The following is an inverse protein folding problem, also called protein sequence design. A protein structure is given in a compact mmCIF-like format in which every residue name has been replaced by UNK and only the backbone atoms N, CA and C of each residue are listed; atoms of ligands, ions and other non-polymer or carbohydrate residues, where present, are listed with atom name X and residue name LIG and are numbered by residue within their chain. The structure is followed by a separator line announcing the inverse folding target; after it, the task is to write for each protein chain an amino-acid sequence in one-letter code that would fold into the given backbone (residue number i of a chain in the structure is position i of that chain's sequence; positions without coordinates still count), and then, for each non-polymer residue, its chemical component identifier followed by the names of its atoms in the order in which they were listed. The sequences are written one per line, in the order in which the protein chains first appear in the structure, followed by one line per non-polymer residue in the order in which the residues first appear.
data_IF_675173538392
#
_entry.id   IF_675173538392
#
_cell.length_a   1.000
_cell.length_b   1.000
_cell.length_c   1.000
_cell.angle_alpha   90.00
_cell.angle_beta   90.00
_cell.angle_gamma   90.00
#
_symmetry.space_group_name_H-M   'P 1'
#
loop_
_entity.id
_entity.type
_entity.pdbx_description
1 polymer ?
#
# COMPACT_ATOMS: atom_id res chain seq x y z
N UNK A 1 -2.86 8.84 -31.24
CA UNK A 1 -3.71 9.32 -30.26
C UNK A 1 -3.17 8.89 -29.26
N UNK A 2 -3.11 9.51 -28.40
CA UNK A 2 -2.76 9.31 -26.86
C UNK A 2 -4.24 8.71 -26.04
N UNK A 3 -4.06 7.54 -25.44
CA UNK A 3 -4.70 6.42 -24.74
C UNK A 3 -5.95 7.58 -23.40
N UNK A 4 -7.23 7.17 -23.75
CA UNK A 4 -7.98 8.12 -23.20
C UNK A 4 -7.58 8.02 -21.91
N UNK A 5 -8.82 9.07 -21.91
CA UNK A 5 -8.47 8.98 -19.92
C UNK A 5 -8.67 8.11 -19.22
N UNK A 6 -7.61 7.53 -18.73
CA UNK A 6 -7.45 6.34 -17.78
C UNK A 6 -8.04 7.24 -16.23
N UNK A 7 -8.96 6.13 -15.71
CA UNK A 7 -9.60 6.23 -14.47
C UNK A 7 -8.83 5.70 -13.14
N UNK A 8 -7.75 4.99 -13.33
CA UNK A 8 -6.69 4.55 -12.34
C UNK A 8 -5.07 4.92 -12.68
N UNK A 9 -5.01 5.92 -11.82
CA UNK A 9 -3.60 6.46 -11.79
C UNK A 9 -2.27 5.76 -10.70
N UNK A 10 -1.20 5.23 -10.82
CA UNK A 10 -0.07 4.76 -10.05
C UNK A 10 0.58 5.78 -9.78
N UNK A 11 0.94 5.86 -8.63
CA UNK A 11 1.60 6.59 -8.17
C UNK A 11 2.36 5.59 -6.53
N UNK A 12 3.89 6.16 -6.59
CA UNK A 12 4.16 5.59 -5.76
C UNK A 12 5.07 6.31 -4.97
N UNK A 13 4.91 6.82 -4.31
CA UNK A 13 5.99 8.31 -3.44
C UNK A 13 6.99 7.82 -2.67
N UNK A 14 7.08 6.51 -1.79
CA UNK A 14 7.72 6.20 -1.05
C UNK A 14 8.24 4.93 -1.26
N UNK A 15 8.84 4.47 -2.60
CA UNK A 15 9.37 3.11 -2.80
C UNK A 15 11.01 3.34 -2.26
N UNK A 16 11.48 2.56 -1.67
CA UNK A 16 12.45 2.51 -0.97
C UNK A 16 13.16 3.52 -0.21
N UNK A 17 12.17 4.86 0.48
CA UNK A 17 12.59 5.94 1.11
C UNK A 17 11.46 5.95 2.44
N UNK A 18 11.97 6.04 3.75
CA UNK A 18 11.11 6.61 4.95
C UNK A 18 10.10 8.15 5.06
N UNK A 19 8.99 7.93 5.05
CA UNK A 19 7.98 9.14 4.87
C UNK A 19 9.04 10.47 6.51
N UNK A 20 9.60 11.19 5.84
CA UNK A 20 10.43 11.83 6.79
C UNK A 20 9.15 12.80 7.84
N UNK A 21 8.68 11.84 9.07
CA UNK A 21 7.81 11.96 9.67
C UNK A 21 8.45 12.80 11.16
N UNK A 22 9.78 12.41 11.04
CA UNK A 22 10.30 13.04 12.42
C UNK A 22 11.68 14.22 11.82
N UNK A 23 12.37 15.05 11.71
CA UNK A 23 13.31 15.78 11.17
C UNK A 23 14.64 15.50 11.43
N UNK A 24 14.83 13.87 11.12
CA UNK A 24 16.05 13.38 10.95
C UNK A 24 16.05 12.19 9.66
N UNK A 25 17.32 11.56 9.74
CA UNK A 25 17.42 10.15 8.76
C UNK A 25 16.94 9.22 8.81
N UNK A 26 16.02 9.20 10.25
CA UNK A 26 15.42 7.88 10.83
C UNK A 26 14.10 8.47 11.22
N UNK A 27 13.63 9.26 10.26
CA UNK A 27 11.98 9.37 10.26
C UNK A 27 11.32 8.96 11.39
N UNK A 28 11.32 8.69 12.73
CA UNK A 28 10.94 8.90 13.81
C UNK A 28 11.33 8.73 15.11
N UNK A 29 12.86 8.99 14.72
CA UNK A 29 13.12 9.05 16.26
C UNK A 29 12.77 11.02 16.85
N UNK A 30 12.26 11.13 18.09
CA UNK A 30 11.84 12.53 18.69
C UNK A 30 10.83 13.20 18.24
N UNK A 31 9.51 12.24 17.76
CA UNK A 31 7.90 12.72 17.37
C UNK A 31 7.24 11.68 18.27
N UNK A 32 6.10 12.40 18.90
CA UNK A 32 4.85 11.79 19.33
C UNK A 32 3.73 11.44 18.57
N UNK A 33 3.43 10.03 18.71
CA UNK A 33 2.97 9.59 17.32
C UNK A 33 1.52 10.32 17.41
N UNK A 34 1.20 11.05 17.95
CA UNK A 34 -0.24 11.93 17.06
C UNK A 34 0.63 13.06 15.96
N UNK A 35 1.68 13.39 16.76
CA UNK A 35 2.62 14.01 15.52
C UNK A 35 2.15 13.28 14.11
N UNK A 36 3.16 12.50 14.28
CA UNK A 36 3.33 11.11 13.30
C UNK A 36 2.21 10.90 12.35
N UNK A 37 1.52 10.46 12.76
CA UNK A 37 0.25 9.75 12.38
C UNK A 37 -0.59 11.48 11.50
N UNK A 38 -0.73 12.26 12.28
CA UNK A 38 -0.91 14.32 11.78
C UNK A 38 -0.18 14.00 10.04
N UNK A 39 1.11 13.67 10.23
CA UNK A 39 1.84 14.18 9.07
C UNK A 39 1.86 13.16 8.11
N UNK A 40 1.11 11.85 8.29
CA UNK A 40 1.30 10.33 7.48
C UNK A 40 0.19 10.86 6.53
N UNK A 41 -1.07 11.22 7.79
CA UNK A 41 -2.28 11.88 6.76
C UNK A 41 -2.36 12.80 5.61
N UNK A 42 -1.42 14.05 6.00
CA UNK A 42 -0.96 15.11 5.50
C UNK A 42 -0.36 14.41 3.89
N UNK A 43 0.44 13.66 4.11
CA UNK A 43 1.34 13.00 3.20
C UNK A 43 0.16 12.35 2.18
N UNK A 44 -0.40 11.63 2.59
CA UNK A 44 -1.72 10.53 2.02
C UNK A 44 -2.27 11.13 1.30
N UNK A 45 -2.88 12.65 1.83
CA UNK A 45 -4.20 13.76 1.38
C UNK A 45 -3.15 14.09 -0.14
N UNK A 46 -2.06 15.09 0.32
CA UNK A 46 -1.44 15.80 -0.75
C UNK A 46 -1.07 14.68 -1.56
N UNK A 47 -0.74 13.68 -1.96
CA UNK A 47 -0.64 12.71 -2.88
C UNK A 47 -1.61 12.57 -3.88
N UNK A 48 -2.66 12.21 -3.21
CA UNK A 48 -4.06 11.81 -3.81
C UNK A 48 -4.50 13.29 -4.42
N UNK A 49 -4.38 14.43 -3.31
CA UNK A 49 -4.82 15.90 -4.02
C UNK A 49 -4.15 16.10 -5.24
N UNK A 50 -2.87 15.96 -5.17
CA UNK A 50 -2.04 16.25 -6.58
C UNK A 50 -2.31 15.44 -8.23
N UNK A 51 -2.89 13.90 -7.74
CA UNK A 51 -3.73 13.64 -8.67
C UNK A 51 -4.99 14.02 -9.33
N UNK A 52 -5.99 14.10 -8.29
CA UNK A 52 -7.58 14.55 -8.46
C UNK A 52 -7.03 15.93 -8.50
N UNK A 53 -6.53 16.69 -8.21
CA UNK A 53 -6.25 18.35 -9.43
C UNK A 53 -5.65 18.37 -10.83
N UNK A 54 -4.90 17.31 -11.22
CA UNK A 54 -4.51 16.98 -12.47
C UNK A 54 -5.45 16.25 -13.48
N UNK A 55 -6.22 15.29 -12.66
CA UNK A 55 -7.40 14.11 -13.40
C UNK A 55 -8.24 14.26 -12.57
N UNK A 56 -9.99 15.05 -12.54
CA UNK A 56 -10.74 14.69 -11.53
C UNK A 56 -11.34 13.63 -11.81
N UNK A 57 -11.77 12.93 -10.22
CA UNK A 57 -12.29 11.91 -10.30
C UNK A 57 -11.41 10.83 -10.59
N UNK A 58 -10.21 10.56 -10.56
CA UNK A 58 -9.34 9.53 -10.50
C UNK A 58 -9.11 8.11 -9.36
N UNK A 59 -8.88 7.67 -9.39
CA UNK A 59 -8.56 6.69 -8.23
C UNK A 59 -6.83 6.84 -8.37
N UNK A 60 -6.43 6.87 -6.96
CA UNK A 60 -5.08 6.64 -6.55
C UNK A 60 -4.85 5.01 -6.77
N UNK A 61 -3.93 4.78 -7.27
CA UNK A 61 -3.50 3.10 -6.83
C UNK A 61 -1.95 3.27 -6.46
N UNK A 62 -1.81 2.21 -5.32
CA UNK A 62 -0.70 2.46 -4.79
C UNK A 62 -0.11 1.17 -4.19
N UNK A 63 0.91 0.71 -4.14
CA UNK A 63 1.64 -0.88 -4.00
C UNK A 63 2.13 -0.94 -2.46
N UNK A 64 1.30 -2.07 -1.59
CA UNK A 64 2.08 -2.30 0.04
C UNK A 64 2.63 -2.94 -0.40
N UNK A 65 4.10 -2.65 -0.46
CA UNK A 65 5.48 -3.32 -0.92
C UNK A 65 5.75 -2.47 0.04
N UNK A 66 5.68 -1.36 0.17
CA UNK A 66 6.54 -0.46 1.28
C UNK A 66 6.38 -0.31 2.92
N UNK A 67 5.12 -1.27 3.15
CA UNK A 67 4.42 -1.44 4.12
C UNK A 67 5.10 -2.77 4.95
N UNK A 68 5.64 -3.64 3.93
CA UNK A 68 6.11 -4.80 4.15
C UNK A 68 7.71 -4.98 4.35
N UNK A 69 8.50 -3.88 3.51
CA UNK A 69 9.96 -3.76 3.21
C UNK A 69 10.19 -2.95 4.56
N UNK A 70 9.35 -1.73 4.77
CA UNK A 70 9.22 -0.95 6.19
C UNK A 70 8.64 -1.46 7.14
N UNK A 71 8.29 -2.36 7.68
CA UNK A 71 7.31 -2.96 8.54
C UNK A 71 7.68 -2.29 10.08
N UNK A 72 8.70 -2.46 10.32
CA UNK A 72 8.90 -1.64 11.73
C UNK A 72 8.33 -0.29 11.49
N UNK A 73 8.55 0.51 10.75
CA UNK A 73 7.91 1.85 10.62
C UNK A 73 6.81 2.15 10.31
N UNK A 74 5.92 0.93 9.11
CA UNK A 74 4.81 0.73 8.83
C UNK A 74 4.24 -0.31 9.96
N UNK A 75 3.74 0.45 10.99
CA UNK A 75 2.99 -0.60 11.99
C UNK A 75 1.60 -0.17 11.62
N UNK A 76 0.53 -1.25 11.85
CA UNK A 76 -0.65 -1.14 11.22
C UNK A 76 -1.25 0.52 11.32
N UNK A 77 -1.25 0.63 12.72
CA UNK A 77 -1.65 2.53 13.27
C UNK A 77 -1.04 3.67 12.10
N UNK A 78 -0.06 3.42 11.99
CA UNK A 78 1.37 4.15 10.62
C UNK A 78 0.38 4.36 9.20
N UNK A 79 0.42 3.06 8.85
CA UNK A 79 -0.12 2.66 7.33
C UNK A 79 -2.05 3.34 7.65
N UNK A 80 -2.70 2.94 8.65
CA UNK A 80 -4.07 3.75 8.90
C UNK A 80 -3.88 5.04 8.65
N UNK A 81 -3.56 5.26 9.30
CA UNK A 81 -2.82 7.12 9.38
C UNK A 81 -2.33 7.57 8.26
N UNK A 82 -1.98 7.01 7.44
CA UNK A 82 -1.18 7.37 5.97
C UNK A 82 -2.81 7.46 5.23
N UNK A 83 -3.15 6.05 5.57
CA UNK A 83 -4.53 6.54 4.45
C UNK A 83 -5.61 7.21 4.48
N UNK A 84 -5.87 7.26 6.07
CA UNK A 84 -7.50 7.74 6.35
C UNK A 84 -7.42 9.16 5.80
N UNK A 85 -6.63 9.93 5.22
CA UNK A 85 -7.25 11.30 4.73
C UNK A 85 -7.98 11.23 3.27
N UNK A 86 -7.71 10.18 2.75
CA UNK A 86 -8.10 10.02 1.06
C UNK A 86 -8.87 8.82 0.93
N UNK A 87 -9.98 9.67 0.00
CA UNK A 87 -11.69 9.12 0.00
C UNK A 87 -11.77 7.38 -0.18
N UNK A 88 -12.09 6.61 0.35
CA UNK A 88 -12.32 4.83 -0.06
C UNK A 88 -12.55 4.56 -1.35
N UNK A 89 -13.45 5.36 -2.00
CA UNK A 89 -13.36 4.96 -3.24
C UNK A 89 -13.01 5.75 -4.16
N UNK A 90 -11.84 6.14 -3.68
CA UNK A 90 -10.88 6.91 -4.78
C UNK A 90 -9.33 6.33 -4.51
N UNK A 91 -9.02 5.32 -3.76
CA UNK A 91 -7.82 4.33 -3.60
C UNK A 91 -8.01 2.89 -3.97
N UNK A 92 -6.84 2.50 -4.07
CA UNK A 92 -6.96 1.11 -5.24
C UNK A 92 -5.06 0.57 -4.25
N UNK A 93 -5.46 -0.37 -3.24
CA UNK A 93 -4.15 -1.08 -2.86
C UNK A 93 -3.84 -1.96 -3.63
N UNK A 94 -2.38 -2.21 -4.13
CA UNK A 94 -2.33 -3.33 -4.52
C UNK A 94 -1.18 -4.12 -3.87
N UNK A 95 -1.33 -4.97 -3.50
CA UNK A 95 -0.96 -6.01 -2.59
C UNK A 95 -0.84 -6.89 -3.19
N UNK A 96 0.76 -7.03 -4.08
CA UNK A 96 1.36 -8.04 -5.11
C UNK A 96 2.54 -8.60 -4.81
N UNK A 97 3.21 -8.10 -3.49
CA UNK A 97 4.30 -8.97 -3.11
C UNK A 97 3.94 -9.51 -1.84
N UNK A 98 3.19 -10.61 -1.89
CA UNK A 98 2.98 -11.56 -1.02
C UNK A 98 4.13 -12.68 -0.86
N UNK A 99 4.41 -12.31 -1.82
CA UNK A 99 5.51 -13.67 -2.12
C UNK A 99 7.03 -13.48 -1.43
N UNK A 100 7.22 -11.97 -1.07
CA UNK A 100 8.47 -11.81 -0.97
C UNK A 100 8.02 -11.08 0.77
N UNK A 101 6.81 -10.75 0.55
CA UNK A 101 6.16 -9.52 2.02
C UNK A 101 4.85 -10.37 2.75
N UNK A 102 4.82 -11.71 3.38
CA UNK A 102 3.35 -12.30 2.87
C UNK A 102 2.78 -11.71 3.92
N UNK A 103 1.32 -11.72 4.33
CA UNK A 103 0.33 -11.24 5.16
C UNK A 103 0.16 -10.18 5.25
N UNK A 104 1.06 -8.70 4.30
CA UNK A 104 0.88 -6.93 5.16
C UNK A 104 -0.49 -6.77 4.98
N UNK A 105 -1.88 -7.19 3.94
CA UNK A 105 -3.05 -7.11 4.29
C UNK A 105 -3.37 -7.35 5.38
N UNK A 106 -3.12 -8.54 5.72
CA UNK A 106 -3.49 -8.82 7.19
C UNK A 106 -3.08 -8.23 8.50
N UNK A 107 -1.91 -7.35 8.07
CA UNK A 107 -1.22 -6.44 9.72
C UNK A 107 -1.91 -5.12 9.07
N UNK A 108 -2.07 -4.89 7.66
CA UNK A 108 -3.08 -4.03 8.28
C UNK A 108 -4.67 -3.58 8.03
N UNK A 109 -4.89 -4.53 8.75
CA UNK A 109 -6.40 -5.10 8.83
C UNK A 109 -6.97 -4.85 7.47
N UNK A 110 -6.82 -5.35 6.81
CA UNK A 110 -6.99 -5.20 5.40
C UNK A 110 -7.06 -3.40 4.59
N UNK A 111 -5.64 -3.01 5.10
CA UNK A 111 -5.26 -1.93 4.78
C UNK A 111 -6.37 -0.68 5.00
N UNK A 112 -7.31 -0.71 6.50
CA UNK A 112 -7.82 0.37 7.29
C UNK A 112 -9.09 0.35 6.76
N UNK A 113 -9.46 -0.73 5.72
CA UNK A 113 -11.10 -0.78 4.74
C UNK A 113 -10.97 -0.43 3.55
N UNK A 114 -9.92 0.45 3.01
CA UNK A 114 -9.55 0.99 1.67
C UNK A 114 -9.51 -0.75 0.73
N UNK A 115 -10.21 -0.31 -0.50
CA UNK A 115 -10.11 -1.29 -1.75
C UNK A 115 -8.72 -1.54 -1.53
N UNK A 116 -8.72 -2.78 -1.97
CA UNK A 116 -7.59 -3.79 -1.99
C UNK A 116 -7.53 -4.86 -3.37
N UNK A 117 -6.27 -5.31 -4.03
CA UNK A 117 -5.91 -6.97 -4.63
C UNK A 117 -4.84 -7.28 -4.14
N UNK A 118 -5.11 -8.61 -4.24
CA UNK A 118 -4.04 -9.67 -3.96
C UNK A 118 -3.72 -10.19 -5.09
N UNK A 119 -2.33 -10.38 -4.82
CA UNK A 119 -1.04 -10.95 -5.70
C UNK A 119 0.20 -11.07 -5.73
N UNK A 120 0.62 -11.94 -6.68
CA UNK A 120 2.35 -12.25 -6.39
C UNK A 120 2.89 -11.65 -7.37
N UNK A 121 4.43 -11.31 -7.17
CA UNK A 121 5.05 -10.66 -8.10
C UNK A 121 6.05 -11.94 -8.50
N UNK A 122 6.03 -12.89 -9.88
CA UNK A 122 6.56 -13.53 -10.11
C UNK A 122 8.73 -13.26 -10.66
N UNK A 123 8.73 -12.08 -10.98
CA UNK A 123 9.44 -11.58 -12.04
C UNK A 123 9.97 -10.19 -11.33
N UNK A 124 11.53 -10.10 -10.31
CA UNK A 124 12.09 -8.96 -10.12
C UNK A 124 13.16 -9.04 -11.52
N UNK A 125 13.04 -8.36 -12.31
CA UNK A 125 14.29 -7.53 -12.99
C UNK A 125 14.92 -8.46 -13.74
N UNK A 126 14.08 -9.74 -14.47
CA UNK A 126 14.57 -10.16 -15.45
C UNK A 126 15.11 -11.59 -15.06
N UNK A 127 15.48 -12.01 -13.92
CA UNK A 127 16.25 -13.16 -13.32
C UNK A 127 15.05 -14.18 -13.33
N UNK A 128 15.57 -14.99 -14.21
CA UNK A 128 14.89 -17.10 -14.13
C UNK A 128 15.77 -17.56 -13.46
N UNK A 129 15.62 -17.81 -12.13
CA UNK A 129 14.64 -19.30 -12.27
C UNK A 129 13.13 -19.62 -11.74
N UNK A 130 12.62 -20.95 -12.10
CA UNK A 130 11.30 -21.49 -10.97
C UNK A 130 11.41 -21.99 -10.22
N UNK A 131 11.08 -20.81 -9.30
CA UNK A 131 10.42 -21.28 -7.74
C UNK A 131 8.90 -20.87 -7.60
N UNK A 132 8.22 -21.53 -7.60
CA UNK A 132 6.91 -21.58 -7.11
C UNK A 132 6.58 -22.89 -6.70
N UNK A 133 6.46 -22.23 -5.07
CA UNK A 133 5.52 -23.15 -4.54
C UNK A 133 3.86 -23.54 -5.25
N UNK A 134 3.54 -24.19 -6.24
CA UNK A 134 2.04 -24.07 -6.16
C UNK A 134 0.63 -24.87 -5.54
N UNK A 135 1.60 -25.37 -4.41
CA UNK A 135 0.82 -25.62 -2.60
C UNK A 135 0.25 -24.55 -2.29
N UNK A 136 1.62 -23.86 -1.79
CA UNK A 136 1.38 -22.13 -0.75
C UNK A 136 0.27 -21.84 -1.70
N UNK A 137 0.54 -21.23 -3.22
CA UNK A 137 -0.97 -20.21 -3.81
C UNK A 137 -2.05 -20.84 -3.53
N UNK A 138 -2.25 -22.24 -3.90
CA UNK A 138 -3.45 -22.66 -3.60
C UNK A 138 -4.61 -22.43 -2.51
N UNK A 139 -3.34 -23.23 -1.31
CA UNK A 139 -3.86 -23.22 0.29
C UNK A 139 -3.96 -21.76 0.53
N UNK A 140 -3.40 -20.80 0.51
CA UNK A 140 -3.21 -19.65 1.07
C UNK A 140 -4.79 -18.52 0.24
N UNK A 141 -4.75 -19.03 -1.32
CA UNK A 141 -5.63 -18.15 -2.17
C UNK A 141 -7.47 -18.68 -1.41
N UNK A 142 -7.32 -19.91 -1.29
CA UNK A 142 -8.72 -20.61 -0.62
C UNK A 142 -8.90 -20.16 0.79
N UNK A 143 -7.91 -20.02 1.68
CA UNK A 143 -8.00 -19.60 2.88
C UNK A 143 -8.18 -17.93 2.98
N UNK A 144 -7.45 -17.16 2.04
CA UNK A 144 -8.36 -15.41 1.54
C UNK A 144 -9.26 -15.56 1.38
N UNK A 145 -10.30 -16.60 0.26
CA UNK A 145 -11.37 -16.53 0.02
C UNK A 145 -12.72 -16.92 1.15
N UNK A 146 -12.25 -17.60 2.13
CA UNK A 146 -12.99 -18.35 3.13
C UNK A 146 -13.64 -17.07 4.34
N UNK A 147 -12.62 -16.04 4.52
CA UNK A 147 -12.34 -15.05 5.38
C UNK A 147 -13.39 -14.10 5.52
N UNK A 148 -14.13 -13.83 6.64
CA UNK A 148 -14.89 -12.29 7.02
C UNK A 148 -14.42 -10.70 7.62
N UNK A 149 -12.88 -10.87 7.28
CA UNK A 149 -12.42 -10.09 7.97
C UNK A 149 -11.28 -9.46 6.82
N UNK A 150 -12.10 -9.85 5.24
CA UNK A 150 -11.26 -9.14 4.03
C UNK A 150 -12.04 -7.71 3.67
N UNK A 151 -12.56 -7.12 4.79
CA UNK A 151 -13.14 -5.42 4.19
C UNK A 151 -14.23 -6.07 3.44
N UNK A 152 -15.28 -4.57 3.04
CA UNK A 152 -15.78 -4.59 2.06
C UNK A 152 -15.47 -4.61 0.65
#
# INVERSE_FOLDING_TARGET
HMYGAGRYYLADAFNEMLPPVGGGHDGSRNVSTATRDRRLAAYGKAMYTSIADAVPGATWVIQSWTFGADSRFWQPEAVAAFLRDVPDDRMLVLDIGNDRYADVWKQTRAFAGKRWIYGYIYNYGGSNPVYGDLGYYRDDIAALTARKDTGH
#
